data_IF_637482446597
#
_entry.id   IF_637482446597
#
_cell.length_a   1.000
_cell.length_b   1.000
_cell.length_c   1.000
_cell.angle_alpha   90.00
_cell.angle_beta   90.00
_cell.angle_gamma   90.00
#
_symmetry.space_group_name_H-M   'P 1'
#
loop_
_entity.id
_entity.type
_entity.pdbx_description
1 polymer ?
#
# COMPACT_ATOMS: atom_id res chain seq x y z
N UNK A 1 -27.57 70.95 33.98
CA UNK A 1 -28.04 70.31 32.89
C UNK A 1 -26.31 70.42 32.70
N UNK A 2 -25.73 69.54 32.50
CA UNK A 2 -24.09 69.39 32.14
C UNK A 2 -24.27 67.87 31.11
N UNK A 3 -23.68 68.14 30.07
CA UNK A 3 -23.56 67.22 28.63
C UNK A 3 -22.45 66.36 28.52
N UNK A 4 -23.21 65.29 28.80
CA UNK A 4 -22.02 63.78 28.53
C UNK A 4 -20.97 64.43 27.65
N UNK A 5 -20.17 63.97 27.32
CA UNK A 5 -18.96 63.98 26.33
C UNK A 5 -18.24 62.85 26.45
N UNK A 6 -18.94 61.90 26.05
CA UNK A 6 -18.04 60.60 25.47
C UNK A 6 -17.16 60.68 24.29
N UNK A 7 -16.06 61.13 24.77
CA UNK A 7 -15.09 61.29 23.86
C UNK A 7 -14.04 59.75 23.78
N UNK A 8 -14.09 59.32 22.12
CA UNK A 8 -12.66 58.98 21.47
C UNK A 8 -12.26 58.13 21.99
N UNK A 9 -12.36 57.42 23.32
CA UNK A 9 -11.55 56.07 23.33
C UNK A 9 -12.58 54.45 22.94
N UNK A 10 -13.62 54.59 22.38
CA UNK A 10 -14.53 54.04 22.00
C UNK A 10 -13.45 53.44 20.60
N UNK A 11 -13.31 54.17 19.77
CA UNK A 11 -12.93 54.13 18.25
C UNK A 11 -11.67 53.20 18.05
N UNK A 12 -10.47 53.15 19.20
CA UNK A 12 -9.39 52.80 19.37
C UNK A 12 -10.03 51.35 19.89
N UNK A 13 -10.28 50.93 20.58
CA UNK A 13 -11.13 50.21 21.56
C UNK A 13 -12.04 48.95 20.71
N UNK A 14 -12.76 49.60 18.96
CA UNK A 14 -13.26 48.66 18.31
C UNK A 14 -12.31 48.44 17.69
N UNK A 15 -11.42 49.50 17.19
CA UNK A 15 -10.10 49.03 16.22
C UNK A 15 -9.15 47.76 16.32
N UNK A 16 -8.62 47.38 17.68
CA UNK A 16 -8.10 46.82 18.63
C UNK A 16 -8.70 45.15 18.61
N UNK A 17 -9.64 45.76 18.36
CA UNK A 17 -11.66 44.14 18.89
C UNK A 17 -11.13 43.79 17.14
N UNK A 18 -11.47 44.87 16.51
CA UNK A 18 -11.27 44.28 14.80
C UNK A 18 -10.47 43.54 14.72
N UNK A 19 -8.71 43.96 14.99
CA UNK A 19 -7.78 43.37 14.91
C UNK A 19 -7.44 41.86 15.09
N UNK A 20 -7.92 42.14 16.47
CA UNK A 20 -7.50 40.63 17.28
C UNK A 20 -8.80 39.45 17.12
N UNK A 21 -10.09 39.96 16.27
CA UNK A 21 -11.04 39.37 15.61
C UNK A 21 -9.78 38.58 14.21
N UNK A 22 -9.54 39.33 13.41
CA UNK A 22 -8.77 39.09 12.12
C UNK A 22 -7.55 38.30 12.53
N UNK A 23 -7.07 38.74 13.67
CA UNK A 23 -5.58 37.68 13.84
C UNK A 23 -6.61 35.98 14.09
N UNK A 24 -7.30 35.84 15.67
CA UNK A 24 -8.03 34.78 15.43
C UNK A 24 -8.67 33.68 14.21
N UNK A 25 -9.32 34.77 13.31
CA UNK A 25 -9.42 33.78 11.85
C UNK A 25 -8.60 33.61 11.06
N UNK A 26 -7.50 34.15 11.16
CA UNK A 26 -6.33 33.50 10.18
C UNK A 26 -5.57 32.36 11.08
N UNK A 27 -5.82 32.50 12.25
CA UNK A 27 -5.11 31.59 12.67
C UNK A 27 -5.97 29.98 12.88
N UNK A 28 -7.36 30.58 12.76
CA UNK A 28 -7.93 29.18 12.25
C UNK A 28 -8.05 28.62 10.94
N UNK A 29 -7.77 29.14 10.07
CA UNK A 29 -8.24 29.11 8.82
C UNK A 29 -6.45 28.36 8.38
N UNK A 30 -5.23 28.66 9.16
CA UNK A 30 -3.96 27.95 8.98
C UNK A 30 -4.29 26.68 10.06
N UNK A 31 -4.60 26.78 11.02
CA UNK A 31 -5.19 25.54 11.70
C UNK A 31 -6.04 24.49 10.53
N UNK A 32 -7.04 25.02 9.76
CA UNK A 32 -7.70 24.41 9.21
C UNK A 32 -7.14 23.91 7.89
N UNK A 33 -6.09 24.34 7.10
CA UNK A 33 -5.39 24.23 6.03
C UNK A 33 -4.45 22.88 6.60
N UNK A 34 -3.48 22.68 7.53
CA UNK A 34 -2.77 21.63 8.33
C UNK A 34 -3.78 20.47 8.03
N UNK A 35 -4.75 20.79 9.12
CA UNK A 35 -5.42 19.30 9.21
C UNK A 35 -6.16 18.77 7.84
N UNK A 36 -6.62 19.85 6.96
CA UNK A 36 -7.67 18.87 5.80
C UNK A 36 -6.39 17.85 4.81
N UNK A 37 -5.08 18.22 5.42
CA UNK A 37 -4.18 17.03 4.14
C UNK A 37 -3.92 16.24 5.00
N UNK A 38 -4.44 16.05 6.16
CA UNK A 38 -3.80 14.38 6.93
C UNK A 38 -5.18 13.27 6.87
N UNK A 39 -6.31 13.55 6.12
CA UNK A 39 -7.50 12.84 6.70
C UNK A 39 -8.07 12.10 5.41
N UNK A 40 -7.70 12.29 3.62
CA UNK A 40 -8.47 11.79 2.41
C UNK A 40 -7.70 10.37 2.57
N UNK A 41 -7.61 9.25 2.61
CA UNK A 41 -7.25 7.58 2.47
C UNK A 41 -8.66 7.26 2.09
N UNK A 42 -9.02 6.90 0.96
CA UNK A 42 -10.71 6.06 0.59
C UNK A 42 -10.36 5.05 0.79
N UNK A 43 -11.39 4.54 2.39
CA UNK A 43 -12.12 3.08 2.29
C UNK A 43 -11.72 2.07 1.28
N UNK A 44 -11.33 1.05 1.47
CA UNK A 44 -10.21 0.09 1.07
C UNK A 44 -11.09 -1.20 0.19
N UNK A 45 -12.08 -1.08 -0.66
CA UNK A 45 -12.65 -2.20 -1.09
C UNK A 45 -11.79 -3.63 -1.47
N UNK A 46 -12.12 -4.35 -1.02
CA UNK A 46 -11.23 -5.99 -1.32
C UNK A 46 -10.76 -5.87 -2.46
N UNK A 47 -9.13 -5.49 -2.42
CA UNK A 47 -8.37 -5.48 -3.51
C UNK A 47 -8.50 -6.75 -4.13
N UNK A 48 -8.12 -6.89 -5.41
CA UNK A 48 -7.59 -8.25 -6.31
C UNK A 48 -6.42 -8.32 -5.73
N UNK A 49 -5.86 -9.88 -5.78
CA UNK A 49 -4.83 -10.16 -4.98
C UNK A 49 -3.87 -10.64 -6.52
N UNK A 50 -2.96 -9.98 -6.96
CA UNK A 50 -1.96 -10.74 -7.93
C UNK A 50 -1.33 -11.86 -7.09
N UNK A 51 -1.75 -12.89 -8.09
CA UNK A 51 -1.19 -14.33 -7.31
C UNK A 51 0.53 -14.50 -8.33
N UNK A 52 1.62 -14.31 -8.21
CA UNK A 52 2.63 -14.80 -8.42
C UNK A 52 3.09 -16.06 -8.62
N UNK A 53 4.20 -16.67 -9.53
CA UNK A 53 4.86 -18.31 -9.32
C UNK A 53 5.40 -17.98 -9.03
N UNK A 54 5.92 -19.29 -8.69
CA UNK A 54 7.50 -19.29 -7.27
C UNK A 54 8.35 -18.99 -8.25
N UNK A 55 8.80 -19.12 -9.68
CA UNK A 55 9.77 -18.84 -10.58
C UNK A 55 9.99 -17.09 -10.31
N UNK A 56 9.07 -16.47 -10.58
CA UNK A 56 8.71 -14.71 -10.47
C UNK A 56 8.61 -14.59 -8.74
N UNK A 57 8.96 -15.13 -8.19
CA UNK A 57 9.13 -14.64 -6.92
C UNK A 57 10.68 -15.00 -6.29
N UNK A 58 11.42 -16.04 -7.22
CA UNK A 58 12.67 -16.27 -6.95
C UNK A 58 13.67 -15.07 -7.76
N UNK A 59 13.19 -14.81 -8.72
CA UNK A 59 13.75 -13.73 -9.68
C UNK A 59 13.97 -12.66 -8.90
N UNK A 60 12.83 -11.85 -8.46
CA UNK A 60 12.14 -10.68 -7.58
C UNK A 60 13.82 -11.32 -6.52
N UNK A 61 13.41 -12.52 -5.62
CA UNK A 61 14.59 -12.52 -4.56
C UNK A 61 16.38 -12.13 -5.27
N UNK A 62 16.35 -12.73 -6.87
CA UNK A 62 17.80 -12.32 -6.93
C UNK A 62 17.86 -10.61 -7.36
N UNK A 63 17.15 -10.46 -7.92
CA UNK A 63 17.32 -8.71 -7.87
C UNK A 63 17.07 -7.58 -6.75
N UNK A 64 16.74 -8.04 -6.15
CA UNK A 64 16.72 -7.83 -4.46
C UNK A 64 18.17 -7.65 -4.08
N UNK A 65 19.23 -8.75 -3.97
CA UNK A 65 20.22 -9.44 -3.99
C UNK A 65 21.45 -8.30 -4.65
N UNK A 66 21.08 -7.91 -5.88
CA UNK A 66 21.45 -6.88 -7.46
C UNK A 66 21.19 -5.52 -6.53
N UNK A 67 20.82 -5.36 -5.70
CA UNK A 67 20.32 -4.07 -5.25
C UNK A 67 19.73 -3.32 -5.52
N UNK A 68 18.81 -3.29 -6.12
CA UNK A 68 17.42 -3.06 -7.53
C UNK A 68 17.09 -2.70 -6.38
N UNK A 69 15.92 -1.47 -6.43
CA UNK A 69 14.98 -0.93 -5.41
C UNK A 69 13.87 -1.42 -5.82
N UNK A 70 13.18 -1.55 -4.06
CA UNK A 70 12.11 -2.37 -4.16
C UNK A 70 11.07 -1.78 -4.91
N UNK A 71 10.22 -0.56 -5.05
CA UNK A 71 9.83 -0.08 -5.67
C UNK A 71 9.71 0.45 -7.16
N UNK A 72 10.89 -0.13 -8.07
CA UNK A 72 11.33 -0.69 -9.13
C UNK A 72 10.11 -1.92 -9.14
N UNK A 73 10.51 -2.73 -8.59
CA UNK A 73 10.14 -3.77 -8.83
C UNK A 73 8.38 -3.92 -8.67
N UNK A 74 8.06 -3.39 -7.21
CA UNK A 74 6.99 -3.40 -7.12
C UNK A 74 6.17 -3.03 -8.79
N UNK A 75 6.95 -2.03 -9.25
CA UNK A 75 5.60 -1.28 -10.47
C UNK A 75 6.00 -2.68 -11.65
N UNK A 76 7.32 -3.24 -11.82
CA UNK A 76 7.49 -3.97 -12.94
C UNK A 76 6.56 -5.31 -12.69
N UNK A 77 6.30 -5.85 -11.77
CA UNK A 77 5.96 -6.91 -11.07
C UNK A 77 4.08 -7.12 -11.03
N UNK A 78 3.69 -5.53 -11.45
CA UNK A 78 2.10 -5.25 -10.67
C UNK A 78 2.01 -5.75 -9.10
N UNK A 79 2.84 -5.37 -8.21
CA UNK A 79 2.97 -5.94 -6.87
C UNK A 79 2.65 -5.15 -6.18
N UNK A 80 2.53 -5.36 -4.82
CA UNK A 80 2.60 -3.62 -3.63
C UNK A 80 3.67 -3.67 -3.36
N UNK A 81 4.26 -2.56 -2.66
CA UNK A 81 5.39 -2.44 -1.75
C UNK A 81 5.77 -3.53 -1.02
N UNK A 82 4.54 -3.80 -0.34
CA UNK A 82 4.41 -4.86 1.10
C UNK A 82 4.84 -5.87 0.17
N UNK A 83 4.48 -6.03 -0.57
CA UNK A 83 4.57 -8.10 -1.08
C UNK A 83 5.59 -7.78 -1.39
N UNK A 84 6.69 -6.87 -1.76
CA UNK A 84 8.26 -7.61 -2.41
C UNK A 84 8.77 -7.25 -0.92
N UNK A 85 8.52 -6.40 -0.01
CA UNK A 85 9.45 -6.46 1.41
C UNK A 85 9.02 -8.00 2.11
N UNK A 86 7.62 -8.27 1.90
CA UNK A 86 7.04 -9.97 2.76
C UNK A 86 7.85 -11.22 1.57
N UNK A 87 7.95 -10.94 0.55
CA UNK A 87 9.23 -11.94 0.27
C UNK A 87 10.42 -11.87 0.10
N UNK A 88 11.18 -10.51 0.77
CA UNK A 88 12.66 -10.64 1.18
C UNK A 88 12.39 -11.38 2.52
N UNK A 89 11.28 -11.18 3.40
CA UNK A 89 11.55 -11.05 4.54
C UNK A 89 11.22 -12.96 4.79
N UNK A 90 10.26 -13.66 3.93
CA UNK A 90 10.15 -14.85 3.90
C UNK A 90 10.76 -15.57 3.14
N UNK A 91 12.10 -15.32 2.65
CA UNK A 91 13.13 -15.13 1.57
C UNK A 91 13.14 -17.15 1.56
N UNK A 92 13.72 -17.39 2.99
CA UNK A 92 14.58 -18.91 3.10
C UNK A 92 13.22 -19.82 2.93
N UNK A 93 11.90 -19.37 3.14
CA UNK A 93 10.36 -20.55 3.22
C UNK A 93 10.32 -20.53 1.35
N UNK A 94 10.82 -19.53 0.45
CA UNK A 94 10.17 -19.66 -0.64
C UNK A 94 11.22 -20.34 -1.09
N UNK A 95 12.61 -20.33 -0.66
CA UNK A 95 14.11 -20.66 -1.39
C UNK A 95 13.72 -22.37 -0.96
N UNK A 96 13.47 -22.79 -0.04
CA UNK A 96 13.07 -23.92 1.13
C UNK A 96 11.82 -24.96 0.32
N UNK A 97 10.78 -23.99 -0.10
CA UNK A 97 9.54 -24.59 -1.31
C UNK A 97 10.70 -24.69 -2.64
N UNK A 98 11.10 -23.81 -2.92
CA UNK A 98 11.90 -24.65 -4.45
C UNK A 98 12.83 -25.64 -5.06
N UNK A 99 13.59 -25.65 -3.57
CA UNK A 99 14.18 -27.02 -2.95
C UNK A 99 13.61 -28.34 -3.20
N UNK A 100 12.62 -28.51 -2.07
CA UNK A 100 11.77 -29.34 -2.12
C UNK A 100 10.96 -29.88 -3.07
N UNK A 101 10.78 -29.19 -4.59
CA UNK A 101 9.71 -29.36 -5.27
C UNK A 101 10.43 -29.38 -6.84
N UNK A 102 11.64 -29.51 -6.33
CA UNK A 102 12.42 -29.51 -7.65
C UNK A 102 11.84 -28.74 -9.27
N UNK A 103 11.87 -27.30 -8.62
CA UNK A 103 11.13 -26.61 -9.81
C UNK A 103 11.75 -25.80 -10.50
N UNK A 104 12.66 -26.65 -11.83
CA UNK A 104 13.29 -26.53 -12.42
C UNK A 104 12.89 -25.88 -13.48
N UNK A 105 13.13 -24.99 -14.85
CA UNK A 105 12.27 -24.72 -15.67
C UNK A 105 11.58 -25.29 -16.55
N UNK A 106 12.21 -26.52 -16.40
CA UNK A 106 11.79 -27.78 -17.28
C UNK A 106 10.82 -28.52 -16.46
N UNK A 107 10.28 -28.31 -15.23
CA UNK A 107 9.76 -29.31 -14.49
C UNK A 107 7.95 -29.50 -14.44
N UNK A 108 7.91 -30.48 -15.94
CA UNK A 108 6.72 -31.24 -15.60
C UNK A 108 6.38 -31.87 -14.82
N UNK A 109 7.57 -32.57 -14.01
CA UNK A 109 7.50 -33.70 -12.84
C UNK A 109 7.10 -33.13 -11.34
N UNK A 110 6.51 -32.20 -11.41
CA UNK A 110 5.96 -31.41 -9.77
C UNK A 110 4.45 -32.15 -9.84
N UNK A 111 3.73 -33.03 -10.62
CA UNK A 111 2.46 -33.47 -10.24
C UNK A 111 3.15 -35.19 -9.58
N UNK A 112 3.97 -35.56 -9.22
CA UNK A 112 4.51 -37.49 -8.72
C UNK A 112 3.87 -36.87 -7.40
N UNK A 113 3.80 -35.42 -6.69
CA UNK A 113 3.21 -35.25 -5.05
C UNK A 113 1.69 -34.92 -5.10
N UNK A 114 1.15 -34.64 -5.60
CA UNK A 114 -0.26 -34.32 -5.76
C UNK A 114 -0.90 -35.92 -6.25
N UNK A 115 -2.06 -36.19 -5.32
CA UNK A 115 -2.93 -37.22 -5.58
C UNK A 115 -3.81 -37.24 -6.39
N UNK A 116 -3.16 -37.02 -7.74
CA UNK A 116 -4.41 -37.05 -8.72
C UNK A 116 -4.60 -38.31 -8.72
N UNK A 117 -6.10 -38.67 -9.43
CA UNK A 117 -6.83 -39.64 -9.91
C UNK A 117 -6.42 -40.66 -11.18
N UNK A 118 -6.16 -41.82 -11.12
CA UNK A 118 -5.33 -42.47 -11.88
C UNK A 118 -6.31 -42.59 -13.24
N UNK A 119 -5.92 -42.44 -14.38
CA UNK A 119 -6.94 -42.37 -15.37
C UNK A 119 -7.52 -43.94 -15.37
N UNK A 120 -9.07 -44.34 -15.86
CA UNK A 120 -9.33 -45.37 -16.02
C UNK A 120 -8.38 -45.88 -17.81
N UNK A 121 -8.28 -47.39 -17.35
CA UNK A 121 -7.70 -48.21 -18.84
C UNK A 121 -8.64 -48.63 -19.06
N UNK A 122 -9.52 -47.73 -19.97
CA UNK A 122 -10.62 -48.27 -20.91
C UNK A 122 -10.46 -48.09 -22.47
N UNK A 123 -9.01 -49.11 -22.69
CA UNK A 123 -8.96 -49.35 -24.33
C UNK A 123 -9.34 -50.84 -24.93
N UNK A 124 -10.65 -51.54 -24.54
CA UNK A 124 -10.80 -52.50 -24.91
C UNK A 124 -12.55 -52.79 -25.29
N UNK A 125 -13.41 -51.73 -25.19
CA UNK A 125 -15.02 -51.66 -25.08
C UNK A 125 -15.49 -51.00 -26.25
N UNK A 126 -15.08 -50.91 -27.29
CA UNK A 126 -15.48 -50.38 -28.62
C UNK A 126 -16.10 -51.90 -29.11
N UNK A 127 -17.05 -52.42 -28.86
CA UNK A 127 -17.47 -53.72 -30.32
C UNK A 127 -18.15 -53.36 -30.83
#
# INVERSE_FOLDING_TARGET
MSTYRAGNTDRALVFVKILQSMLLLLNAYLCFHVFAKVTMTPTKGKRKLVVLSINDKLKILNQLKEARSIASLAVEYNVGVTTVKDLRHNQDKIKGFSLKFDISEKGKEATSIRKTLKLPKDSELEE
#
